data_IF_809683919939
#
_entry.id   IF_809683919939
#
_cell.length_a   1.000
_cell.length_b   1.000
_cell.length_c   1.000
_cell.angle_alpha   90.00
_cell.angle_beta   90.00
_cell.angle_gamma   90.00
#
_symmetry.space_group_name_H-M   'P 1'
#
loop_
_entity.id
_entity.type
_entity.pdbx_description
1 polymer ?
#
# COMPACT_ATOMS: atom_id res chain seq x y z
N UNK A 1 30.00 19.65 -10.11
CA UNK A 1 30.56 17.91 -9.50
C UNK A 1 29.79 17.76 -8.35
N UNK A 2 29.41 19.15 -7.31
CA UNK A 2 28.29 18.47 -6.43
C UNK A 2 27.27 17.76 -6.68
N UNK A 3 26.42 18.30 -7.96
CA UNK A 3 24.71 17.73 -8.44
C UNK A 3 25.05 16.84 -8.94
N UNK A 4 26.14 16.20 -9.60
CA UNK A 4 26.63 14.92 -9.93
C UNK A 4 26.87 13.65 -9.13
N UNK A 5 27.62 14.38 -8.29
CA UNK A 5 27.76 12.86 -7.20
C UNK A 5 26.45 12.69 -6.21
N UNK A 6 25.39 14.05 -6.31
CA UNK A 6 24.26 13.69 -5.29
C UNK A 6 23.54 12.68 -6.08
N UNK A 7 23.28 12.83 -7.55
CA UNK A 7 23.22 12.32 -8.62
C UNK A 7 23.02 10.88 -8.55
N UNK A 8 24.37 10.70 -8.40
CA UNK A 8 25.10 9.20 -8.31
C UNK A 8 24.38 8.50 -7.29
N UNK A 9 24.76 9.02 -6.28
CA UNK A 9 24.43 8.46 -4.73
C UNK A 9 22.59 8.20 -4.46
N UNK A 10 21.95 8.97 -5.18
CA UNK A 10 20.79 8.12 -5.60
C UNK A 10 20.35 7.27 -6.30
N UNK A 11 20.97 6.74 -7.41
CA UNK A 11 20.80 5.90 -8.41
C UNK A 11 21.67 4.74 -8.03
N UNK A 12 22.24 4.46 -7.03
CA UNK A 12 22.90 3.33 -6.14
C UNK A 12 21.73 2.90 -5.30
N UNK A 13 20.56 3.55 -4.90
CA UNK A 13 19.49 3.12 -3.93
C UNK A 13 18.71 2.06 -4.86
N UNK A 14 18.37 2.04 -5.85
CA UNK A 14 17.19 1.19 -6.51
C UNK A 14 16.90 0.05 -7.09
N UNK A 15 18.06 -0.59 -6.21
CA UNK A 15 18.69 -2.03 -6.52
C UNK A 15 18.84 -3.02 -5.79
N UNK A 16 17.77 -3.15 -4.70
CA UNK A 16 17.74 -3.78 -3.36
C UNK A 16 16.42 -4.15 -3.45
N UNK A 17 15.34 -4.46 -3.67
CA UNK A 17 13.98 -5.12 -3.60
C UNK A 17 14.39 -6.69 -3.47
N UNK A 18 14.66 -6.58 -1.82
CA UNK A 18 14.60 -7.85 -1.57
C UNK A 18 14.93 -7.96 0.22
N UNK A 19 13.75 -8.35 1.13
CA UNK A 19 13.31 -8.50 2.45
C UNK A 19 13.78 -7.20 3.58
N UNK A 20 12.82 -6.78 3.72
CA UNK A 20 12.94 -5.62 4.60
C UNK A 20 12.67 -5.29 5.82
N UNK A 21 12.88 -7.04 6.80
CA UNK A 21 13.09 -6.60 8.09
C UNK A 21 14.47 -7.24 8.65
N UNK A 22 15.32 -7.66 8.02
CA UNK A 22 16.76 -8.36 8.31
C UNK A 22 18.01 -7.11 7.39
N UNK A 23 17.55 -6.31 7.32
CA UNK A 23 18.46 -5.35 5.71
C UNK A 23 18.85 -4.38 6.34
N UNK A 24 17.94 -3.79 6.60
CA UNK A 24 18.20 -2.37 7.07
C UNK A 24 19.84 -1.50 7.65
N UNK A 25 19.78 -2.35 8.85
CA UNK A 25 20.65 -2.35 9.67
C UNK A 25 22.04 -2.56 9.07
N UNK A 26 21.86 -3.74 8.48
CA UNK A 26 23.22 -4.70 8.27
C UNK A 26 23.67 -3.91 6.77
N UNK A 27 22.82 -3.48 5.49
CA UNK A 27 23.01 -2.45 4.89
C UNK A 27 24.07 -1.30 5.20
N UNK A 28 23.64 -0.45 6.64
CA UNK A 28 24.07 0.88 6.84
C UNK A 28 25.40 -0.30 8.08
N UNK A 29 25.46 -1.10 8.24
CA UNK A 29 27.04 -0.97 8.61
C UNK A 29 27.73 -1.56 7.42
N UNK A 30 27.33 -2.11 6.14
CA UNK A 30 28.26 -2.47 5.38
C UNK A 30 28.71 -1.28 4.54
N UNK A 31 27.79 -0.25 4.55
CA UNK A 31 28.53 1.31 4.38
C UNK A 31 28.90 2.06 5.25
N UNK A 32 29.52 1.53 6.53
CA UNK A 32 30.24 1.81 7.72
C UNK A 32 29.74 3.17 7.90
N UNK A 33 28.32 3.80 7.74
CA UNK A 33 27.79 4.35 8.04
C UNK A 33 27.46 4.54 9.84
N UNK A 34 28.77 5.42 10.59
CA UNK A 34 28.47 5.83 11.83
C UNK A 34 27.80 7.15 12.47
N UNK A 35 27.37 7.28 13.65
CA UNK A 35 26.38 8.45 14.31
C UNK A 35 24.86 8.69 13.65
N UNK A 36 24.92 9.87 13.70
CA UNK A 36 23.62 10.52 13.44
C UNK A 36 23.36 9.80 11.49
N UNK A 37 24.45 9.44 10.92
CA UNK A 37 23.82 9.08 9.26
C UNK A 37 23.68 7.28 9.07
N UNK A 38 23.65 6.88 10.35
CA UNK A 38 23.53 5.44 10.16
C UNK A 38 21.75 5.68 10.64
N UNK A 39 21.57 6.17 11.83
CA UNK A 39 19.85 6.61 11.94
C UNK A 39 19.53 7.26 11.20
N UNK A 40 19.86 8.28 10.19
CA UNK A 40 18.79 9.00 9.24
C UNK A 40 18.85 7.91 7.99
N UNK A 41 19.98 7.34 7.67
CA UNK A 41 19.40 5.88 6.71
C UNK A 41 19.09 4.84 7.08
N UNK A 42 18.66 4.08 8.41
CA UNK A 42 17.48 3.36 8.83
C UNK A 42 16.81 3.68 8.63
N UNK A 43 16.58 4.91 9.27
CA UNK A 43 15.22 5.62 9.17
C UNK A 43 14.50 5.68 8.05
N UNK A 44 15.21 5.81 7.22
CA UNK A 44 14.44 6.40 5.57
C UNK A 44 14.26 4.93 4.67
N UNK A 45 15.22 3.92 4.59
CA UNK A 45 14.96 2.45 4.86
C UNK A 45 13.57 1.94 5.70
N UNK A 46 13.48 1.67 6.92
CA UNK A 46 12.45 1.17 7.37
C UNK A 46 11.13 1.94 6.97
N UNK A 47 11.25 3.20 6.79
CA UNK A 47 9.93 4.44 6.06
C UNK A 47 9.56 3.71 5.06
N UNK A 48 10.43 3.75 3.83
CA UNK A 48 10.97 2.94 2.34
C UNK A 48 10.36 1.53 2.36
N UNK A 49 10.59 0.73 3.12
CA UNK A 49 10.34 -0.24 3.03
C UNK A 49 8.83 -0.60 3.52
N UNK A 50 7.98 0.16 4.55
CA UNK A 50 6.82 0.57 5.20
C UNK A 50 6.26 0.70 4.07
N UNK A 51 6.46 1.52 3.01
CA UNK A 51 5.75 1.80 1.65
C UNK A 51 5.83 0.80 0.41
N UNK A 52 6.45 -0.11 0.63
CA UNK A 52 6.94 -1.01 -0.59
C UNK A 52 6.37 -2.41 -0.04
N UNK A 53 6.00 -2.38 0.95
CA UNK A 53 5.43 -3.52 1.80
C UNK A 53 3.92 -3.54 1.04
N UNK A 54 3.20 -4.46 0.53
CA UNK A 54 1.99 -5.08 -0.08
C UNK A 54 1.30 -4.07 1.08
N UNK A 55 0.08 -3.27 1.13
CA UNK A 55 -0.84 -2.96 1.94
C UNK A 55 -1.59 -4.86 2.54
N UNK A 56 -1.27 -4.52 3.73
CA UNK A 56 -1.34 -5.87 4.65
C UNK A 56 -2.65 -6.43 3.52
N UNK A 57 -2.39 -7.75 3.16
CA UNK A 57 -3.55 -8.46 2.63
C UNK A 57 -4.97 -8.02 3.83
N UNK A 58 -5.91 -7.55 3.95
CA UNK A 58 -7.12 -7.31 4.49
C UNK A 58 -7.57 -8.34 4.54
N UNK A 59 -7.87 -9.36 6.04
CA UNK A 59 -8.17 -10.73 6.30
C UNK A 59 -9.21 -10.41 5.43
N UNK A 60 -9.10 -12.28 4.79
CA UNK A 60 -10.12 -11.86 4.02
C UNK A 60 -11.38 -12.73 4.42
N UNK A 61 -12.49 -12.36 3.87
CA UNK A 61 -14.26 -12.74 4.54
C UNK A 61 -14.26 -13.43 5.37
N UNK A 62 -12.89 -14.94 5.08
CA UNK A 62 -13.81 -16.25 6.21
C UNK A 62 -12.69 -15.81 7.28
N UNK A 63 -11.84 -14.96 6.93
CA UNK A 63 -10.64 -14.68 8.31
C UNK A 63 -11.67 -14.08 9.11
N UNK A 64 -12.34 -12.84 8.88
CA UNK A 64 -13.20 -12.38 9.51
C UNK A 64 -14.35 -12.87 10.34
N UNK A 65 -15.31 -13.43 9.37
CA UNK A 65 -15.88 -14.64 9.99
C UNK A 65 -15.58 -15.61 11.41
N UNK A 66 -14.41 -16.15 10.80
CA UNK A 66 -13.53 -17.23 11.76
C UNK A 66 -13.43 -16.28 13.54
N UNK A 67 -13.04 -15.11 12.96
CA UNK A 67 -12.48 -14.03 14.40
C UNK A 67 -13.79 -13.95 14.90
N UNK A 68 -14.92 -13.65 14.42
CA UNK A 68 -16.26 -13.27 15.06
C UNK A 68 -16.86 -14.73 15.43
N UNK A 69 -16.16 -15.72 15.02
CA UNK A 69 -16.67 -17.10 15.67
C UNK A 69 -18.39 -17.72 15.07
N UNK A 70 -18.53 -17.12 13.68
CA UNK A 70 -19.57 -17.12 13.32
C UNK A 70 -19.76 -18.32 12.62
N UNK A 71 -21.11 -19.04 13.04
CA UNK A 71 -21.46 -20.49 12.26
C UNK A 71 -22.60 -20.79 11.81
N UNK A 72 -22.79 -21.60 10.93
CA UNK A 72 -24.20 -21.94 10.12
C UNK A 72 -24.96 -20.84 9.58
N UNK A 73 -26.21 -19.90 9.60
CA UNK A 73 -26.66 -19.53 8.63
C UNK A 73 -25.91 -17.93 9.00
N UNK A 74 -25.39 -17.18 10.14
CA UNK A 74 -24.54 -16.04 10.66
C UNK A 74 -23.33 -15.86 9.95
N UNK A 75 -22.78 -17.09 9.43
CA UNK A 75 -22.05 -17.14 8.62
C UNK A 75 -22.09 -16.83 7.07
N UNK A 76 -22.68 -17.63 6.87
CA UNK A 76 -23.04 -17.54 5.02
C UNK A 76 -24.01 -15.68 5.07
N UNK A 77 -24.07 -15.26 5.88
CA UNK A 77 -25.21 -14.04 5.71
C UNK A 77 -24.23 -12.99 6.03
N UNK A 78 -22.77 -13.23 6.54
CA UNK A 78 -21.42 -12.00 7.08
C UNK A 78 -20.92 -12.03 6.04
N UNK A 79 -20.51 -13.59 5.24
CA UNK A 79 -19.71 -13.63 4.15
C UNK A 79 -20.14 -12.72 2.66
N UNK A 80 -21.52 -13.18 2.57
CA UNK A 80 -22.34 -12.43 1.32
C UNK A 80 -22.14 -10.47 1.44
N UNK A 81 -22.67 -10.55 2.86
CA UNK A 81 -22.39 -9.24 3.02
C UNK A 81 -21.00 -8.30 3.10
N UNK A 82 -19.68 -9.25 3.65
CA UNK A 82 -18.45 -8.53 3.52
C UNK A 82 -17.81 -8.69 2.24
N UNK A 83 -18.77 -10.18 1.06
CA UNK A 83 -18.48 -9.97 -0.34
C UNK A 83 -18.41 -8.60 -1.23
N UNK A 84 -20.06 -8.42 -0.64
CA UNK A 84 -20.41 -7.40 -1.23
C UNK A 84 -19.71 -5.62 -1.13
N UNK A 85 -19.28 -5.86 0.01
CA UNK A 85 -18.19 -4.93 0.90
C UNK A 85 -17.35 -4.68 0.01
N UNK A 86 -16.64 -5.83 0.22
CA UNK A 86 -15.07 -6.13 -0.64
C UNK A 86 -15.36 -5.52 -2.05
N UNK A 87 -16.34 -6.13 -2.71
CA UNK A 87 -16.35 -5.48 -4.24
C UNK A 87 -16.35 -4.01 -4.41
N UNK A 88 -17.55 -3.12 -3.15
CA UNK A 88 -17.26 -2.12 -3.14
C UNK A 88 -16.62 -1.07 -3.33
N UNK A 89 -15.37 -1.94 -1.69
CA UNK A 89 -14.49 -0.86 -1.50
C UNK A 89 -13.04 -1.57 -2.45
N UNK A 90 -13.13 -2.49 -3.42
CA UNK A 90 -12.60 -2.85 -4.83
C UNK A 90 -12.42 -1.97 -6.32
N UNK A 91 -14.05 -1.70 -6.31
CA UNK A 91 -14.52 -0.67 -6.96
C UNK A 91 -14.21 0.99 -6.79
N UNK A 92 -13.96 1.33 -5.35
CA UNK A 92 -13.67 2.34 -5.03
C UNK A 92 -12.21 2.52 -5.19
N UNK A 93 -11.69 1.44 -4.81
CA UNK A 93 -10.19 1.59 -4.98
C UNK A 93 -9.16 1.55 -6.79
N UNK A 94 -10.50 0.99 -7.31
CA UNK A 94 -10.07 0.95 -8.72
C UNK A 94 -10.53 2.55 -9.22
N UNK A 95 -11.17 3.31 -9.12
CA UNK A 95 -12.10 4.68 -9.31
C UNK A 95 -10.72 5.84 -8.56
N UNK A 96 -10.96 5.41 -7.25
CA UNK A 96 -9.16 6.28 -7.02
C UNK A 96 -7.98 6.03 -7.77
N UNK A 97 -7.51 4.43 -8.54
CA UNK A 97 -6.29 4.84 -9.10
C UNK A 97 -6.68 5.27 -10.20
N UNK A 98 -7.71 5.22 -11.34
CA UNK A 98 -8.04 5.92 -12.68
C UNK A 98 -7.83 7.11 -12.31
N UNK A 99 -8.53 7.75 -11.23
CA UNK A 99 -8.58 9.45 -10.64
C UNK A 99 -6.77 9.65 -10.71
N UNK A 100 -6.26 9.06 -10.05
CA UNK A 100 -4.92 9.49 -9.98
C UNK A 100 -3.96 9.11 -11.27
N UNK A 101 -4.47 8.25 -12.36
CA UNK A 101 -3.82 8.24 -13.43
C UNK A 101 -4.10 9.23 -14.59
N UNK A 102 -5.31 10.12 -14.18
CA UNK A 102 -5.68 10.97 -14.80
C UNK A 102 -5.50 12.53 -13.94
N UNK A 103 -4.62 12.49 -13.30
CA UNK A 103 -4.18 13.60 -12.00
C UNK A 103 -5.06 14.76 -11.51
N UNK A 104 -6.02 13.73 -11.53
CA UNK A 104 -7.26 14.42 -11.20
C UNK A 104 -7.31 14.39 -9.26
N UNK A 105 -7.44 15.73 -8.38
CA UNK A 105 -6.54 15.91 -7.30
C UNK A 105 -8.22 17.01 -6.77
N UNK A 106 -8.32 16.87 -5.35
CA UNK A 106 -9.30 17.78 -5.06
C UNK A 106 -10.79 17.33 -5.47
N UNK A 107 -11.76 18.37 -5.51
CA UNK A 107 -13.26 18.65 -5.72
C UNK A 107 -13.10 17.89 -7.25
N UNK A 108 -12.54 17.61 -7.91
CA UNK A 108 -12.41 16.96 -9.79
C UNK A 108 -12.43 15.25 -9.39
N UNK A 109 -11.33 14.69 -8.27
CA UNK A 109 -11.29 13.72 -8.16
C UNK A 109 -12.29 12.90 -7.18
N UNK A 110 -12.81 13.86 -6.24
CA UNK A 110 -13.96 13.07 -5.59
C UNK A 110 -15.33 13.26 -6.24
N UNK A 111 -15.48 14.40 -7.78
CA UNK A 111 -16.74 13.84 -8.61
C UNK A 111 -16.35 12.75 -9.41
N UNK A 112 -14.80 12.68 -9.79
CA UNK A 112 -14.90 11.42 -11.12
C UNK A 112 -15.06 10.36 -10.18
N UNK A 113 -14.50 9.98 -8.82
CA UNK A 113 -14.79 8.92 -8.11
C UNK A 113 -15.85 8.85 -7.34
N UNK A 114 -17.26 9.76 -7.20
CA UNK A 114 -18.57 9.24 -6.89
C UNK A 114 -19.02 8.61 -8.57
N UNK A 115 -18.57 9.25 -9.24
CA UNK A 115 -19.51 8.87 -10.77
C UNK A 115 -18.74 7.50 -11.03
N UNK A 116 -18.08 7.39 -10.90
CA UNK A 116 -16.76 5.48 -10.92
C UNK A 116 -17.21 4.68 -10.41
N UNK A 117 -17.75 5.21 -9.34
CA UNK A 117 -18.13 3.89 -8.44
C UNK A 117 -20.11 3.83 -8.58
N UNK A 118 -20.83 4.86 -8.67
CA UNK A 118 -21.92 4.81 -9.60
C UNK A 118 -22.24 3.93 -10.54
N UNK A 119 -21.19 4.36 -11.44
CA UNK A 119 -20.92 3.51 -12.76
C UNK A 119 -20.91 1.97 -12.74
N UNK A 120 -19.73 1.38 -11.64
CA UNK A 120 -19.27 0.60 -11.28
C UNK A 120 -20.41 -0.53 -10.44
N UNK A 121 -21.25 0.42 -9.69
CA UNK A 121 -22.83 -0.32 -9.36
C UNK A 121 -23.78 -0.60 -10.73
N UNK A 122 -23.84 0.18 -12.27
CA UNK A 122 -25.07 -0.49 -12.77
C UNK A 122 -24.22 -1.25 -14.42
N UNK A 123 -23.43 -1.72 -13.94
CA UNK A 123 -23.06 -2.70 -15.14
C UNK A 123 -23.29 -4.18 -14.17
N UNK A 124 -24.09 -4.49 -13.52
CA UNK A 124 -24.66 -5.33 -12.82
C UNK A 124 -26.10 -5.94 -13.54
#
# INVERSE_FOLDING_TARGET
MHKLIIAALIALFSANVAFAEAGCEAKAAEKKLAGAAKNSFVKKCEADAKAAAPAAEAPSCDAKAAEKKLAGAAKNSFLKKCEADAKAAAGSASCDAKAAEKKLAGAAKNSFVKKCEADATAVK
#
